data_IF_197553005067
#
_entry.id   IF_197553005067
#
_cell.length_a   1.000
_cell.length_b   1.000
_cell.length_c   1.000
_cell.angle_alpha   90.00
_cell.angle_beta   90.00
_cell.angle_gamma   90.00
#
_symmetry.space_group_name_H-M   'P 1'
#
loop_
_entity.id
_entity.type
_entity.pdbx_description
1 polymer ?
#
# COMPACT_ATOMS: atom_id res chain seq x y z
N UNK A 1 -1.45 3.00 31.25
CA UNK A 1 -0.60 2.65 29.31
C UNK A 1 -1.43 3.10 28.20
N UNK A 2 -1.33 4.92 28.27
CA UNK A 2 -2.27 5.41 27.13
C UNK A 2 -1.40 5.39 25.50
N UNK A 3 -1.40 4.32 25.20
CA UNK A 3 -1.14 4.46 23.88
C UNK A 3 -2.78 4.94 23.35
N UNK A 4 -2.91 6.17 23.65
CA UNK A 4 -4.29 6.81 23.09
C UNK A 4 -3.81 7.42 21.67
N UNK A 5 -4.29 6.77 20.98
CA UNK A 5 -4.54 6.91 19.38
C UNK A 5 -5.30 8.32 19.26
N UNK A 6 -4.32 9.38 18.69
CA UNK A 6 -5.18 10.60 18.99
C UNK A 6 -6.03 11.34 17.75
N UNK A 7 -6.02 10.32 16.37
CA UNK A 7 -6.76 10.07 15.61
C UNK A 7 -8.57 9.08 15.69
N UNK A 8 -9.30 9.96 15.13
CA UNK A 8 -10.87 9.59 15.32
C UNK A 8 -10.76 7.78 14.73
N UNK A 9 -11.92 7.26 14.80
CA UNK A 9 -12.59 6.49 13.75
C UNK A 9 -12.11 6.59 12.30
N UNK A 10 -12.83 7.96 12.14
CA UNK A 10 -12.79 8.57 10.55
C UNK A 10 -11.59 8.73 10.12
N UNK A 11 -10.50 9.22 10.68
CA UNK A 11 -9.49 10.02 10.38
C UNK A 11 -8.45 8.39 10.12
N UNK A 12 -8.55 7.03 10.77
CA UNK A 12 -7.84 5.94 10.20
C UNK A 12 -8.74 5.70 9.23
N UNK A 13 -9.90 5.51 9.08
CA UNK A 13 -10.86 5.16 7.45
C UNK A 13 -9.99 5.89 6.64
N UNK A 14 -10.03 6.94 6.43
CA UNK A 14 -9.73 7.95 5.38
C UNK A 14 -8.13 7.57 5.29
N UNK A 15 -7.24 7.79 6.05
CA UNK A 15 -5.87 7.07 5.47
C UNK A 15 -5.66 5.91 4.88
N UNK A 16 -6.89 5.02 5.74
CA UNK A 16 -6.66 3.72 4.93
C UNK A 16 -6.72 3.81 3.32
N UNK A 17 -8.22 4.82 3.36
CA UNK A 17 -8.47 5.00 1.56
C UNK A 17 -7.28 5.48 1.05
N UNK A 18 -6.53 6.40 1.54
CA UNK A 18 -5.64 6.87 0.69
C UNK A 18 -4.51 6.34 0.59
N UNK A 19 -4.27 5.84 1.48
CA UNK A 19 -2.81 4.72 0.92
C UNK A 19 -3.70 3.85 -0.17
N UNK A 20 -5.03 3.51 -0.47
CA UNK A 20 -5.31 2.26 -1.23
C UNK A 20 -5.49 3.03 -2.59
N UNK A 21 -5.65 4.20 -2.39
CA UNK A 21 -5.78 5.20 -3.37
C UNK A 21 -4.35 5.42 -4.67
N UNK A 22 -3.22 5.43 -3.03
CA UNK A 22 -1.88 6.28 -4.03
C UNK A 22 -1.54 4.96 -4.45
N UNK A 23 -1.61 3.54 -3.89
CA UNK A 23 -1.47 1.96 -4.37
C UNK A 23 -2.00 1.75 -5.66
N UNK A 24 -2.87 2.28 -5.91
CA UNK A 24 -3.44 2.04 -7.42
C UNK A 24 -2.90 2.79 -8.18
N UNK A 25 -2.82 3.93 -7.69
CA UNK A 25 -1.73 4.71 -9.09
C UNK A 25 -0.55 4.65 -9.01
N UNK A 26 0.39 4.06 -8.17
CA UNK A 26 1.81 3.69 -8.10
C UNK A 26 1.71 2.22 -8.77
N UNK A 27 0.60 1.42 -8.67
CA UNK A 27 0.44 0.05 -9.72
C UNK A 27 0.52 0.66 -11.61
N UNK A 28 -0.38 1.84 -11.82
CA UNK A 28 -0.53 2.27 -13.03
C UNK A 28 0.65 2.68 -13.22
N UNK A 29 1.59 2.89 -12.77
CA UNK A 29 3.11 3.70 -12.59
C UNK A 29 4.05 2.66 -13.16
N UNK A 30 3.91 1.56 -12.26
CA UNK A 30 4.94 0.41 -12.49
C UNK A 30 4.20 -0.33 -13.73
N UNK A 31 3.40 -0.05 -14.37
CA UNK A 31 3.17 -1.03 -15.33
C UNK A 31 3.38 -0.29 -16.35
N UNK A 32 2.98 0.99 -16.52
CA UNK A 32 3.72 1.98 -17.17
C UNK A 32 5.59 2.49 -17.85
N UNK A 33 6.48 1.80 -16.28
CA UNK A 33 7.40 1.59 -16.39
C UNK A 33 8.11 0.29 -16.69
N UNK A 34 7.46 -0.66 -16.54
CA UNK A 34 7.85 -2.22 -17.08
C UNK A 34 7.72 -2.30 -18.61
N UNK A 35 6.35 -1.54 -18.92
CA UNK A 35 5.62 -1.63 -20.58
C UNK A 35 6.97 -0.16 -21.66
N UNK A 36 7.21 0.51 -21.10
CA UNK A 36 8.00 1.35 -21.03
C UNK A 36 9.92 0.76 -21.29
N UNK A 37 10.23 -0.27 -20.25
CA UNK A 37 11.67 -1.18 -20.74
C UNK A 37 11.21 -2.00 -21.30
N UNK A 38 10.04 -2.51 -21.74
CA UNK A 38 10.60 -3.37 -22.74
C UNK A 38 10.00 -3.21 -24.14
N UNK A 39 9.08 -2.09 -24.26
CA UNK A 39 9.86 -1.35 -25.71
C UNK A 39 11.02 -1.34 -25.86
N UNK A 40 12.17 -0.28 -24.64
CA UNK A 40 13.47 -0.52 -25.28
C UNK A 40 14.27 -1.87 -25.23
N UNK A 41 13.89 -2.77 -24.68
CA UNK A 41 14.61 -3.93 -24.58
C UNK A 41 13.95 -4.63 -26.23
N UNK A 42 13.14 -4.26 -26.24
CA UNK A 42 12.79 -5.29 -28.02
C UNK A 42 13.59 -4.20 -29.03
N UNK A 43 14.38 -2.74 -28.66
CA UNK A 43 14.97 -1.95 -29.72
C UNK A 43 16.51 -1.73 -29.65
N UNK A 44 16.86 -1.91 -28.24
CA UNK A 44 18.42 -1.97 -27.79
C UNK A 44 18.76 -3.53 -28.31
N UNK A 45 19.84 -3.65 -29.20
CA UNK A 45 20.43 -5.06 -29.24
C UNK A 45 21.58 -4.84 -28.30
N UNK A 46 22.21 -5.76 -27.32
CA UNK A 46 23.63 -5.47 -26.96
C UNK A 46 23.76 -6.28 -25.81
N UNK A 47 25.04 -6.61 -24.95
CA UNK A 47 25.54 -7.24 -23.98
C UNK A 47 25.18 -6.38 -23.00
N UNK A 48 24.97 -5.20 -22.78
CA UNK A 48 25.70 -4.00 -21.43
C UNK A 48 23.76 -3.93 -21.09
N UNK A 49 22.56 -3.75 -21.94
CA UNK A 49 21.64 -4.44 -21.76
C UNK A 49 20.82 -5.24 -21.20
N UNK A 50 21.94 -6.41 -21.28
CA UNK A 50 21.38 -7.67 -20.28
C UNK A 50 21.10 -7.45 -18.71
N UNK A 51 22.30 -7.03 -18.08
CA UNK A 51 22.18 -6.85 -16.80
C UNK A 51 21.64 -5.62 -16.36
N UNK A 52 21.20 -5.05 -17.16
CA UNK A 52 20.24 -3.73 -16.77
C UNK A 52 18.79 -3.95 -16.54
N UNK A 53 18.13 -4.94 -17.75
CA UNK A 53 17.03 -5.77 -17.63
C UNK A 53 16.74 -6.44 -16.67
N UNK A 54 17.85 -7.53 -16.57
CA UNK A 54 18.13 -8.66 -15.89
C UNK A 54 17.66 -7.90 -14.10
N UNK A 55 18.20 -6.43 -13.85
CA UNK A 55 18.15 -6.00 -12.50
C UNK A 55 17.11 -5.61 -12.52
N UNK A 56 16.34 -4.92 -13.76
CA UNK A 56 15.22 -4.53 -13.36
C UNK A 56 13.95 -5.39 -13.25
N UNK A 57 13.91 -6.15 -13.91
CA UNK A 57 12.91 -7.31 -14.08
C UNK A 57 12.77 -8.28 -13.21
N UNK A 58 14.35 -8.61 -11.99
CA UNK A 58 14.41 -9.46 -11.62
C UNK A 58 14.38 -8.91 -9.71
N UNK A 59 14.88 -7.94 -9.89
CA UNK A 59 15.15 -7.41 -8.47
C UNK A 59 14.72 -6.08 -8.32
N UNK A 60 13.83 -5.24 -8.93
CA UNK A 60 13.61 -4.30 -8.64
C UNK A 60 11.74 -4.49 -9.22
N UNK A 61 11.33 -4.99 -10.33
CA UNK A 61 9.81 -4.56 -10.79
C UNK A 61 9.00 -6.21 -9.72
N UNK A 62 9.46 -7.16 -9.07
CA UNK A 62 8.85 -7.50 -8.11
C UNK A 62 8.84 -6.85 -6.96
N UNK A 63 9.22 -6.51 -6.58
CA UNK A 63 9.32 -5.38 -4.99
C UNK A 63 8.27 -4.53 -5.38
N UNK A 64 8.26 -4.11 -6.76
CA UNK A 64 7.31 -2.82 -7.16
C UNK A 64 5.88 -3.53 -6.97
N UNK A 65 5.86 -4.85 -7.51
CA UNK A 65 4.58 -5.14 -8.30
C UNK A 65 4.13 -5.87 -6.88
N UNK A 66 5.00 -6.83 -6.30
CA UNK A 66 4.15 -7.62 -5.29
C UNK A 66 4.49 -7.19 -3.77
N UNK A 67 5.93 -6.69 -3.64
CA UNK A 67 6.32 -6.29 -1.91
C UNK A 67 5.64 -5.16 -1.26
N UNK A 68 5.74 -3.97 -2.29
CA UNK A 68 5.25 -2.74 -1.93
C UNK A 68 3.22 -2.50 -1.59
N UNK A 69 2.93 -3.49 -3.01
CA UNK A 69 1.35 -3.65 -2.28
C UNK A 69 1.37 -4.27 -1.11
N UNK A 70 1.77 -5.27 -1.34
CA UNK A 70 1.09 -5.75 0.25
C UNK A 70 1.37 -5.03 1.54
N UNK A 71 2.94 -4.66 1.79
CA UNK A 71 2.91 -3.73 2.71
C UNK A 71 1.97 -2.57 2.76
N UNK A 72 1.57 -1.50 1.94
CA UNK A 72 0.55 -0.78 1.74
C UNK A 72 -1.05 -1.70 2.38
N UNK A 73 -1.47 -2.30 1.96
CA UNK A 73 -2.48 -3.09 2.04
C UNK A 73 -2.24 -3.17 3.87
N UNK A 74 -1.37 -3.61 4.01
CA UNK A 74 -1.24 -4.52 5.53
C UNK A 74 -1.26 -3.25 6.13
N UNK A 75 -0.75 -2.11 5.87
CA UNK A 75 -1.05 -0.92 6.70
C UNK A 75 -2.53 -0.88 6.57
N UNK A 76 -3.08 -0.79 5.61
CA UNK A 76 -3.91 0.37 5.16
C UNK A 76 -5.38 -1.25 6.01
N UNK A 77 -5.27 -2.00 6.12
CA UNK A 77 -6.00 -3.32 7.14
C UNK A 77 -6.22 -2.96 8.86
N UNK A 78 -4.37 -2.49 8.80
CA UNK A 78 -4.02 -2.23 10.49
C UNK A 78 -4.85 -1.08 10.94
N UNK A 79 -4.97 0.24 9.88
CA UNK A 79 -5.43 0.75 10.27
C UNK A 79 -7.50 1.06 10.30
N UNK A 80 -8.11 -0.05 9.56
CA UNK A 80 -9.31 -0.26 9.42
C UNK A 80 -9.59 -0.93 10.83
N UNK A 81 -8.58 -2.19 11.21
CA UNK A 81 -9.02 -2.62 12.42
C UNK A 81 -9.08 -1.70 13.94
N UNK A 82 -7.42 -0.65 13.32
CA UNK A 82 -7.75 0.47 14.71
C UNK A 82 -9.14 0.83 14.82
N UNK A 83 -9.22 1.51 13.99
CA UNK A 83 -10.67 2.03 13.45
C UNK A 83 -12.19 1.50 13.93
N UNK A 84 -12.05 0.09 13.82
CA UNK A 84 -12.99 -0.80 14.34
C UNK A 84 -13.34 -0.75 16.03
N UNK A 85 -12.18 -0.83 16.20
CA UNK A 85 -11.54 -1.60 17.53
C UNK A 85 -12.08 -0.22 18.46
N UNK A 86 -11.67 1.14 18.20
CA UNK A 86 -12.24 2.19 18.79
C UNK A 86 -13.94 2.43 18.95
N UNK A 87 -14.25 1.89 17.71
CA UNK A 87 -15.93 2.31 17.65
C UNK A 87 -16.06 1.45 18.21
N UNK A 88 -16.14 -0.07 18.48
CA UNK A 88 -16.75 -0.94 19.44
C UNK A 88 -16.43 -0.53 20.78
N UNK A 89 -15.37 -0.03 21.24
CA UNK A 89 -15.05 0.25 22.72
C UNK A 89 -15.64 1.81 22.90
N UNK A 90 -16.10 2.62 22.51
CA UNK A 90 -17.06 3.57 22.46
C UNK A 90 -18.56 2.85 22.60
N UNK A 91 -19.23 2.40 21.84
CA UNK A 91 -20.41 1.89 22.05
C UNK A 91 -20.71 0.99 23.03
N UNK A 92 -19.42 0.64 23.05
CA UNK A 92 -19.58 -0.67 24.59
C UNK A 92 -19.54 0.59 25.91
N UNK A 93 -19.08 1.27 25.73
CA UNK A 93 -18.97 2.66 26.77
C UNK A 93 -20.17 3.24 26.97
N UNK A 94 -20.85 3.87 25.49
CA UNK A 94 -22.03 4.13 25.50
C UNK A 94 -23.02 3.39 25.97
N UNK A 95 -22.87 2.41 26.12
CA UNK A 95 -24.26 1.33 26.59
C UNK A 95 -24.10 1.14 27.73
N UNK A 96 -23.15 0.80 28.37
CA UNK A 96 -22.60 1.05 30.20
C UNK A 96 -23.12 2.44 30.59
N UNK A 97 -23.28 3.58 30.28
CA UNK A 97 -23.27 4.73 30.81
C UNK A 97 -25.13 4.64 30.80
N UNK A 98 -25.82 4.16 29.37
CA UNK A 98 -27.49 3.96 29.68
C UNK A 98 -27.87 3.28 30.35
N UNK A 99 -27.40 2.34 30.83
CA UNK A 99 -27.51 1.21 31.82
C UNK A 99 -27.77 1.76 33.41
#
# INVERSE_FOLDING_TARGET
MSERIMMTPQELNDAATFLRQRLEAINQEVSQLKSKIDDVSSRWEGAAQQSFINQFENDMYPILRDTLPQVIDGVASELDAAANAIRDTDASLASAFKG
#
